data_IF_693011591215
#
_entry.id   IF_693011591215
#
_cell.length_a   1.000
_cell.length_b   1.000
_cell.length_c   1.000
_cell.angle_alpha   90.00
_cell.angle_beta   90.00
_cell.angle_gamma   90.00
#
_symmetry.space_group_name_H-M   'P 1'
#
loop_
_entity.id
_entity.type
_entity.pdbx_description
1 polymer ?
#
# COMPACT_ATOMS: atom_id res chain seq x y z
N UNK A 1 -14.78 -4.27 -0.70
CA UNK A 1 -13.80 -3.77 0.27
C UNK A 1 -12.54 -4.82 0.25
N UNK A 2 -12.89 -6.30 -0.01
CA UNK A 2 -12.10 -7.29 -0.10
C UNK A 2 -10.62 -7.42 -0.43
N UNK A 3 -10.34 -6.36 -1.37
CA UNK A 3 -8.94 -6.04 -1.88
C UNK A 3 -7.91 -4.92 -1.89
N UNK A 4 -9.00 -4.24 -1.02
CA UNK A 4 -8.36 -2.30 -1.43
C UNK A 4 -7.84 -2.52 0.27
N UNK A 5 -6.54 -1.95 0.64
CA UNK A 5 -6.19 -1.81 2.21
C UNK A 5 -6.57 -2.83 3.38
N UNK A 6 -6.41 -4.28 3.25
CA UNK A 6 -7.10 -5.12 3.53
C UNK A 6 -6.42 -5.10 5.13
N UNK A 7 -5.60 -4.95 5.04
CA UNK A 7 -4.26 -4.75 6.12
C UNK A 7 -4.18 -3.17 7.22
N UNK A 8 -5.42 -2.30 6.45
CA UNK A 8 -5.14 -1.10 6.76
C UNK A 8 -4.40 0.11 6.34
N UNK A 9 -4.68 0.74 6.00
CA UNK A 9 -4.20 2.14 5.25
C UNK A 9 -3.46 3.35 6.09
N UNK A 10 -3.26 4.10 5.37
CA UNK A 10 -2.69 5.54 6.02
C UNK A 10 -3.15 6.17 6.92
N UNK A 11 -4.39 6.02 6.97
CA UNK A 11 -5.02 6.91 7.98
C UNK A 11 -5.14 5.89 8.98
N UNK A 12 -5.25 4.58 9.81
CA UNK A 12 -5.09 3.80 10.87
C UNK A 12 -3.44 3.60 11.18
N UNK A 13 -2.56 3.67 10.15
CA UNK A 13 -1.40 3.23 10.87
C UNK A 13 -0.37 4.42 10.27
N UNK A 14 -0.79 5.63 10.10
CA UNK A 14 -0.09 7.19 10.03
C UNK A 14 0.53 6.81 8.70
N UNK A 15 0.88 8.04 8.34
CA UNK A 15 1.70 8.43 7.04
C UNK A 15 3.04 9.33 7.24
N UNK A 16 4.03 8.31 7.59
CA UNK A 16 5.89 8.65 7.39
C UNK A 16 5.86 9.30 5.93
N UNK A 17 6.12 10.54 5.45
CA UNK A 17 6.62 11.34 4.19
C UNK A 17 7.82 10.54 3.70
N UNK A 18 7.63 10.00 2.34
CA UNK A 18 8.61 9.56 2.01
C UNK A 18 8.90 7.83 1.99
N UNK A 19 8.65 7.28 3.35
CA UNK A 19 8.35 6.09 3.99
C UNK A 19 7.26 5.35 3.37
N UNK A 20 6.15 6.05 2.97
CA UNK A 20 4.50 4.97 3.36
C UNK A 20 4.38 4.34 1.79
N UNK A 21 4.89 4.85 0.69
CA UNK A 21 5.35 4.24 -0.88
C UNK A 21 5.59 2.21 -0.66
N UNK A 22 6.79 2.94 0.15
CA UNK A 22 7.54 1.53 0.20
C UNK A 22 6.66 0.26 1.14
N UNK A 23 6.76 0.85 2.73
CA UNK A 23 5.58 0.77 3.60
C UNK A 23 4.24 -0.17 2.82
N UNK A 24 3.68 0.23 2.12
CA UNK A 24 2.13 -0.38 1.34
C UNK A 24 3.20 -1.06 0.71
N UNK A 25 4.16 -0.89 -0.31
CA UNK A 25 4.16 -2.30 -1.30
C UNK A 25 4.33 -3.58 -0.43
N UNK A 26 5.48 -3.36 0.62
CA UNK A 26 5.99 -4.21 1.66
C UNK A 26 4.76 -4.86 2.32
N UNK A 27 3.71 -4.66 2.27
CA UNK A 27 2.23 -4.89 3.24
C UNK A 27 1.76 -5.80 1.79
N UNK A 28 1.95 -5.23 0.82
CA UNK A 28 0.80 -5.89 -0.18
C UNK A 28 1.82 -7.55 -0.36
N UNK A 29 3.19 -7.34 -0.79
CA UNK A 29 4.00 -8.59 -1.01
C UNK A 29 3.60 -9.77 -0.29
N UNK A 30 3.27 -9.10 1.03
CA UNK A 30 2.80 -10.06 2.50
C UNK A 30 1.59 -10.77 2.27
N UNK A 31 0.79 -10.53 1.89
CA UNK A 31 -0.81 -10.21 1.69
C UNK A 31 -0.95 -10.78 0.12
N UNK A 32 -0.05 -10.70 -1.35
CA UNK A 32 0.11 -11.99 -2.12
C UNK A 32 -0.02 -12.79 -1.59
N UNK A 33 1.96 -13.65 -0.33
CA UNK A 33 1.80 -14.80 0.05
C UNK A 33 0.86 -14.87 0.86
N UNK A 34 0.24 -14.25 1.87
CA UNK A 34 -0.72 -15.35 2.21
C UNK A 34 -1.88 -15.26 1.54
N UNK A 35 -2.05 -14.86 0.37
CA UNK A 35 -3.07 -15.12 -0.23
C UNK A 35 -3.19 -16.14 -1.36
N UNK A 36 -2.27 -16.44 -1.49
CA UNK A 36 -1.30 -17.29 -3.20
C UNK A 36 -1.88 -16.37 -4.49
N UNK A 37 -1.74 -15.30 -4.03
CA UNK A 37 -2.16 -14.62 -5.13
C UNK A 37 -1.08 -13.84 -6.38
N UNK A 38 -1.01 -13.49 -7.44
CA UNK A 38 0.11 -13.24 -8.41
C UNK A 38 0.68 -11.67 -8.78
N UNK A 39 -0.23 -10.75 -8.08
CA UNK A 39 -0.32 -9.30 -9.05
C UNK A 39 -1.10 -8.58 -7.31
N UNK A 40 0.00 -7.39 -7.32
CA UNK A 40 -0.76 -6.40 -6.17
C UNK A 40 -0.42 -4.97 -7.30
N UNK A 41 -1.35 -4.15 -6.98
CA UNK A 41 -1.11 -2.64 -7.62
C UNK A 41 -1.22 -2.05 -6.44
N UNK A 42 0.23 -1.22 -6.14
CA UNK A 42 0.11 -0.10 -5.05
C UNK A 42 0.17 1.44 -6.16
N UNK A 43 -0.62 1.99 -5.64
CA UNK A 43 -0.69 3.39 -5.77
C UNK A 43 -0.57 4.27 -5.03
N UNK A 44 -0.20 6.00 -4.83
CA UNK A 44 0.01 6.60 -4.28
C UNK A 44 -0.04 8.23 -4.50
N UNK A 45 -0.77 8.94 -3.98
CA UNK A 45 -0.82 10.85 -4.39
C UNK A 45 0.85 11.13 -3.41
N UNK A 46 1.04 12.22 -4.11
CA UNK A 46 2.44 12.75 -3.56
C UNK A 46 2.26 14.03 -3.93
N UNK A 47 2.31 15.23 -2.97
CA UNK A 47 2.14 16.42 -2.81
C UNK A 47 2.89 17.30 -4.16
N UNK A 48 2.54 18.54 -4.53
CA UNK A 48 2.77 18.92 -5.95
C UNK A 48 2.27 18.25 -6.97
N UNK A 49 1.04 17.48 -7.22
CA UNK A 49 0.23 17.16 -8.24
C UNK A 49 0.95 15.78 -8.98
N UNK A 50 1.59 14.97 -7.74
CA UNK A 50 2.41 14.09 -8.30
C UNK A 50 1.87 12.30 -8.05
N UNK A 51 1.89 11.47 -9.01
CA UNK A 51 1.27 9.87 -8.66
C UNK A 51 2.73 8.87 -8.49
N UNK A 52 2.49 7.93 -8.24
CA UNK A 52 3.20 6.63 -8.26
C UNK A 52 2.78 5.46 -8.07
#
# INVERSE_FOLDING_TARGET
MEKVNVNGGAVALGHPLGCTGARMTLTALGELERREARYALVTICIGGGMGA
#
